data_IF_640844850433
#
_entry.id   IF_640844850433
#
_cell.length_a   1.000
_cell.length_b   1.000
_cell.length_c   1.000
_cell.angle_alpha   90.00
_cell.angle_beta   90.00
_cell.angle_gamma   90.00
#
_symmetry.space_group_name_H-M   'P 1'
#
loop_
_entity.id
_entity.type
_entity.pdbx_description
1 polymer ?
#
# COMPACT_ATOMS: atom_id res chain seq x y z
N UNK A 1 -1.56 10.43 -23.92
CA UNK A 1 -1.47 9.64 -22.65
C UNK A 1 -1.73 9.08 -21.64
N UNK A 2 -2.50 7.36 -22.11
CA UNK A 2 -2.90 6.44 -21.18
C UNK A 2 -2.21 6.60 -19.99
N UNK A 3 -2.94 6.58 -18.57
CA UNK A 3 -2.06 6.57 -17.40
C UNK A 3 -2.08 4.93 -17.65
N UNK A 4 -0.90 4.73 -16.70
CA UNK A 4 -0.67 3.09 -16.46
C UNK A 4 -1.83 2.19 -15.67
N UNK A 5 -2.58 2.96 -15.31
CA UNK A 5 -3.76 2.56 -14.47
C UNK A 5 -5.43 2.11 -15.66
N UNK A 6 -4.82 2.43 -16.93
CA UNK A 6 -6.15 1.96 -17.83
C UNK A 6 -5.85 0.48 -18.31
N UNK A 7 -4.94 -0.22 -17.82
CA UNK A 7 -4.48 -1.34 -18.64
C UNK A 7 -4.51 -2.79 -17.41
N UNK A 8 -4.93 -2.03 -16.25
CA UNK A 8 -4.72 -3.27 -15.23
C UNK A 8 -6.70 -3.32 -14.70
N UNK A 9 -7.43 -2.48 -14.87
CA UNK A 9 -8.80 -2.90 -14.77
C UNK A 9 -9.45 -3.27 -12.94
N UNK A 10 -8.72 -1.86 -12.29
CA UNK A 10 -9.45 -2.14 -10.87
C UNK A 10 -10.41 -0.81 -10.38
N UNK A 11 -11.70 -1.10 -10.43
CA UNK A 11 -12.44 -0.42 -10.12
C UNK A 11 -12.56 -0.67 -8.37
N UNK A 12 -12.69 0.66 -7.83
CA UNK A 12 -12.84 0.35 -6.31
C UNK A 12 -14.73 0.35 -5.54
N UNK A 13 -14.79 -0.89 -5.07
CA UNK A 13 -15.82 -1.33 -4.51
C UNK A 13 -16.72 -0.44 -3.52
N UNK A 14 -17.68 0.30 -4.09
CA UNK A 14 -18.81 0.92 -3.22
C UNK A 14 -19.36 0.33 -2.32
N UNK A 15 -19.30 0.81 -0.95
CA UNK A 15 -19.65 -0.37 0.21
C UNK A 15 -21.52 0.19 0.30
N UNK A 16 -22.15 0.43 -0.27
CA UNK A 16 -24.03 0.63 0.09
C UNK A 16 -24.53 -0.07 -1.04
N UNK A 17 -24.42 -1.83 -1.76
CA UNK A 17 -25.56 -1.81 -2.36
C UNK A 17 -26.01 -3.64 -2.39
N UNK A 18 -26.61 -3.75 -1.30
CA UNK A 18 -27.46 -4.86 -1.25
C UNK A 18 -28.23 -5.53 -2.15
N UNK A 19 -27.82 -6.97 -1.91
CA UNK A 19 -28.44 -7.76 -2.67
C UNK A 19 -28.64 -9.06 -1.99
N UNK A 20 -29.80 -9.09 -1.91
CA UNK A 20 -30.64 -10.34 -1.60
C UNK A 20 -30.14 -11.53 -2.36
N UNK A 21 -29.19 -12.64 -1.80
CA UNK A 21 -28.67 -13.71 -2.47
C UNK A 21 -29.10 -14.54 -3.16
N UNK A 22 -28.88 -14.67 -4.43
CA UNK A 22 -29.56 -15.46 -5.74
C UNK A 22 -29.52 -17.07 -4.91
N UNK A 23 -30.62 -17.43 -5.11
CA UNK A 23 -30.26 -19.23 -4.48
C UNK A 23 -29.69 -20.23 -5.44
N UNK A 24 -29.07 -19.67 -6.71
CA UNK A 24 -27.86 -20.13 -7.41
C UNK A 24 -26.36 -19.84 -6.83
N UNK A 25 -26.48 -18.52 -6.61
CA UNK A 25 -25.11 -18.39 -5.76
C UNK A 25 -25.08 -19.03 -4.54
N UNK A 26 -26.07 -19.15 -3.90
CA UNK A 26 -26.11 -19.82 -2.51
C UNK A 26 -25.68 -21.47 -3.14
N UNK A 27 -26.05 -22.36 -3.88
CA UNK A 27 -25.71 -23.63 -4.42
C UNK A 27 -25.06 -23.95 -4.96
N UNK A 28 -23.67 -22.99 -5.64
CA UNK A 28 -23.18 -22.62 -6.10
C UNK A 28 -21.98 -22.39 -4.89
N UNK A 29 -22.17 -21.86 -4.03
CA UNK A 29 -20.96 -22.18 -2.90
C UNK A 29 -21.33 -23.44 -2.18
N UNK A 30 -22.13 -23.70 -2.31
CA UNK A 30 -22.23 -25.06 -1.32
C UNK A 30 -21.27 -26.32 -2.33
N UNK A 31 -21.41 -26.15 -4.03
CA UNK A 31 -20.67 -27.27 -4.75
C UNK A 31 -18.96 -26.84 -4.51
N UNK A 32 -18.49 -25.56 -4.04
CA UNK A 32 -17.76 -25.25 -3.77
C UNK A 32 -16.78 -25.35 -2.61
N UNK A 33 -17.77 -25.74 -1.54
CA UNK A 33 -17.81 -26.63 -0.18
C UNK A 33 -17.82 -27.84 -0.08
N UNK A 34 -18.29 -28.73 -1.36
CA UNK A 34 -17.55 -30.42 -1.16
C UNK A 34 -16.87 -30.97 -2.20
N UNK A 35 -16.09 -29.40 -2.30
CA UNK A 35 -14.53 -30.16 -3.28
C UNK A 35 -13.24 -31.10 -2.20
N UNK A 36 -13.45 -32.30 -2.09
CA UNK A 36 -12.18 -32.73 -1.13
C UNK A 36 -11.24 -32.78 -2.56
N UNK A 37 -10.52 -32.02 -2.11
CA UNK A 37 -8.94 -31.98 -2.31
C UNK A 37 -8.11 -30.64 -3.52
N UNK A 38 -8.20 -29.34 -2.70
CA UNK A 38 -6.97 -28.43 -2.70
C UNK A 38 -6.68 -27.77 -1.39
N UNK A 39 -6.38 -28.84 -0.97
CA UNK A 39 -5.04 -28.80 0.82
C UNK A 39 -3.79 -29.40 0.53
N UNK A 40 -3.17 -28.74 -0.78
CA UNK A 40 -1.56 -29.31 -1.01
C UNK A 40 -0.92 -27.98 -0.66
N UNK A 41 -0.73 -27.29 0.56
CA UNK A 41 0.36 -27.22 1.20
C UNK A 41 0.19 -27.38 2.74
N UNK A 42 1.18 -28.18 3.29
CA UNK A 42 1.65 -28.26 4.68
C UNK A 42 1.41 -27.14 5.78
N UNK A 43 0.40 -27.55 7.11
CA UNK A 43 0.48 -26.51 7.89
C UNK A 43 1.95 -26.71 8.54
N UNK A 44 2.53 -25.52 8.25
CA UNK A 44 3.44 -24.66 8.85
C UNK A 44 2.51 -23.79 9.58
N UNK A 45 2.40 -23.88 10.62
CA UNK A 45 2.51 -23.10 11.61
C UNK A 45 3.37 -22.65 12.41
N UNK A 46 3.86 -21.63 10.63
CA UNK A 46 5.23 -20.65 11.28
C UNK A 46 4.04 -19.32 11.72
N UNK A 47 4.02 -19.12 12.95
CA UNK A 47 3.66 -17.73 13.21
C UNK A 47 4.42 -16.97 12.84
N UNK A 48 3.73 -16.52 11.72
CA UNK A 48 4.81 -15.13 10.76
C UNK A 48 4.45 -13.79 11.34
N UNK A 49 5.32 -13.67 12.17
CA UNK A 49 5.45 -12.04 12.99
C UNK A 49 5.30 -10.90 12.01
N UNK A 50 3.99 -10.54 12.41
CA UNK A 50 3.38 -9.46 11.51
C UNK A 50 4.14 -8.26 12.34
N UNK A 51 4.50 -7.37 10.96
CA UNK A 51 5.65 -6.02 11.53
C UNK A 51 4.53 -4.73 10.95
N UNK A 52 4.27 -3.89 12.04
CA UNK A 52 3.53 -2.82 11.86
C UNK A 52 4.55 -1.76 11.21
N UNK A 53 3.96 -1.22 9.94
CA UNK A 53 4.96 -0.15 9.18
C UNK A 53 4.92 0.91 9.94
N UNK A 54 5.37 2.85 9.70
CA UNK A 54 5.40 3.63 10.28
C UNK A 54 4.18 4.24 9.86
N UNK A 55 3.45 4.01 8.46
CA UNK A 55 2.52 4.22 7.75
C UNK A 55 0.82 3.01 8.42
N UNK A 56 1.23 2.62 9.40
CA UNK A 56 0.06 1.66 10.42
C UNK A 56 -0.57 0.16 9.09
N UNK A 57 0.42 0.30 7.94
CA UNK A 57 0.31 -0.98 7.31
C UNK A 57 0.99 -2.15 8.02
N UNK A 58 0.08 -3.11 8.13
CA UNK A 58 0.48 -4.59 8.35
C UNK A 58 1.37 -5.74 7.25
N UNK A 59 2.28 -5.99 7.33
CA UNK A 59 2.62 -7.40 6.75
C UNK A 59 3.34 -8.21 7.44
N UNK A 60 3.43 -9.40 6.69
CA UNK A 60 3.83 -10.68 7.40
C UNK A 60 5.57 -10.03 7.25
N UNK A 61 6.74 -10.67 8.25
CA UNK A 61 7.97 -10.16 8.37
C UNK A 61 8.64 -11.12 7.34
N UNK A 62 7.77 -12.09 6.98
CA UNK A 62 8.88 -12.77 5.23
C UNK A 62 8.39 -12.10 4.11
N UNK A 63 7.66 -11.03 4.04
CA UNK A 63 7.30 -10.34 3.08
C UNK A 63 7.57 -9.14 2.76
N UNK A 64 7.27 -8.43 4.02
CA UNK A 64 7.90 -6.90 3.78
C UNK A 64 9.08 -7.25 3.90
N UNK A 65 10.25 -7.99 4.84
CA UNK A 65 11.54 -7.70 4.28
C UNK A 65 12.23 -7.97 3.07
N UNK A 66 11.65 -9.03 2.26
CA UNK A 66 12.54 -8.92 0.52
C UNK A 66 12.15 -7.57 0.13
N UNK A 67 10.45 -7.38 0.17
CA UNK A 67 10.13 -5.79 -0.22
C UNK A 67 11.49 -4.62 0.20
N UNK A 68 12.12 -4.67 1.32
CA UNK A 68 12.17 -3.39 2.01
C UNK A 68 14.02 -3.73 1.81
N UNK A 69 14.63 -4.94 1.33
CA UNK A 69 15.71 -4.73 0.63
C UNK A 69 15.78 -4.17 -0.47
N UNK A 70 14.88 -4.35 -1.49
CA UNK A 70 14.65 -3.39 -2.68
C UNK A 70 14.09 -2.12 -2.91
N UNK A 71 13.19 -2.15 -2.18
CA UNK A 71 12.69 -0.41 -2.02
C UNK A 71 12.24 -0.18 -0.54
N UNK A 72 12.49 0.89 -0.06
CA UNK A 72 12.55 1.93 1.15
C UNK A 72 11.04 2.57 1.01
N UNK A 73 9.86 1.75 0.83
CA UNK A 73 8.40 1.87 0.70
C UNK A 73 7.69 1.16 0.53
N UNK A 74 6.85 1.98 1.40
CA UNK A 74 5.29 1.00 1.80
C UNK A 74 4.88 0.77 0.41
N UNK A 75 4.25 -0.93 0.20
CA UNK A 75 3.80 -1.30 -0.93
C UNK A 75 2.27 -0.59 -1.46
N UNK A 76 1.57 -0.25 -0.23
CA UNK A 76 0.40 0.34 -0.19
C UNK A 76 -0.02 2.06 -0.46
N UNK A 77 0.61 2.40 0.45
CA UNK A 77 0.83 3.90 0.50
C UNK A 77 2.18 4.89 0.05
N UNK A 78 2.95 4.05 -0.77
CA UNK A 78 3.83 4.49 -1.21
C UNK A 78 5.42 5.30 -0.37
N UNK A 79 4.65 5.37 1.49
CA UNK A 79 5.53 6.08 2.58
C UNK A 79 7.02 5.44 2.40
N UNK A 80 7.52 6.39 1.86
CA UNK A 80 9.18 6.32 2.34
C UNK A 80 9.68 6.42 3.64
N UNK A 81 10.82 5.31 3.80
CA UNK A 81 10.88 4.78 5.13
C UNK A 81 12.09 5.60 5.36
N UNK A 82 13.04 6.22 6.97
CA UNK A 82 13.89 6.83 7.02
C UNK A 82 15.05 5.42 6.64
N UNK A 83 15.86 5.99 6.27
CA UNK A 83 17.41 4.97 6.03
C UNK A 83 18.16 5.28 6.91
N UNK A 84 19.07 4.63 7.26
CA UNK A 84 20.47 4.29 8.30
C UNK A 84 21.58 4.94 8.07
N UNK A 85 21.56 5.76 7.05
CA UNK A 85 22.67 6.71 6.22
C UNK A 85 22.48 8.05 6.95
N UNK A 86 23.19 8.59 7.80
CA UNK A 86 22.52 10.03 8.68
C UNK A 86 22.75 11.24 7.81
N UNK A 87 23.96 11.10 7.02
CA UNK A 87 24.08 11.93 5.49
C UNK A 87 22.93 12.13 4.70
N UNK A 88 22.86 10.63 4.26
CA UNK A 88 21.04 10.91 3.09
C UNK A 88 20.23 11.64 4.12
N UNK A 89 19.89 11.20 5.16
CA UNK A 89 18.78 12.02 5.92
C UNK A 89 19.05 13.44 6.43
N UNK A 90 20.86 13.74 6.16
CA UNK A 90 20.18 15.29 6.75
C UNK A 90 19.90 15.87 4.95
N UNK A 91 20.78 15.18 3.85
CA UNK A 91 20.25 15.77 2.47
C UNK A 91 18.87 15.90 1.87
N UNK A 92 17.80 15.04 2.91
CA UNK A 92 17.02 14.43 2.68
C UNK A 92 16.08 15.84 3.24
N UNK A 93 16.44 16.15 4.93
CA UNK A 93 15.91 17.03 5.81
C UNK A 93 15.93 18.30 4.81
N UNK A 94 17.15 19.11 4.41
CA UNK A 94 17.96 20.14 3.81
C UNK A 94 16.74 20.90 2.57
N UNK A 95 16.73 19.55 1.54
CA UNK A 95 15.93 19.78 0.28
C UNK A 95 14.85 20.07 0.89
N UNK A 96 13.87 19.32 1.95
CA UNK A 96 12.80 19.72 2.36
C UNK A 96 12.34 21.14 3.00
N UNK A 97 13.34 21.54 3.88
CA UNK A 97 13.58 22.69 4.06
C UNK A 97 14.05 24.19 2.86
N UNK A 98 14.60 23.89 1.96
CA UNK A 98 14.69 24.99 0.81
C UNK A 98 13.86 24.63 0.16
N UNK A 99 12.56 23.48 -0.37
CA UNK A 99 11.49 23.24 -0.87
C UNK A 99 10.69 24.38 -0.30
N UNK A 100 10.53 24.38 1.28
CA UNK A 100 9.29 25.40 2.21
C UNK A 100 9.92 26.27 2.09
N UNK A 101 11.10 26.89 2.07
CA UNK A 101 11.67 28.38 1.92
C UNK A 101 11.07 28.94 0.20
N UNK A 102 11.32 27.95 -0.38
CA UNK A 102 10.49 28.36 -2.03
C UNK A 102 9.33 28.60 -2.11
N UNK A 103 9.45 27.34 -1.64
CA UNK A 103 6.78 28.00 -1.47
C UNK A 103 6.69 29.51 -0.98
N UNK A 104 7.19 29.46 0.19
CA UNK A 104 6.94 30.79 1.04
C UNK A 104 7.43 31.50 0.06
N UNK A 105 8.46 31.69 -0.25
CA UNK A 105 8.99 32.90 -1.06
C UNK A 105 7.78 33.03 -1.93
N UNK A 106 7.31 31.94 -2.89
CA UNK A 106 6.09 32.07 -4.00
C UNK A 106 4.84 32.47 -3.32
N UNK A 107 4.48 32.25 -2.23
CA UNK A 107 3.20 32.71 -1.71
C UNK A 107 3.72 34.10 -1.32
N UNK A 108 4.71 34.64 -1.19
CA UNK A 108 4.80 36.00 -0.49
C UNK A 108 4.90 36.93 -1.81
N UNK A 109 5.16 36.12 -2.90
CA UNK A 109 5.33 36.65 -3.85
C UNK A 109 3.79 37.12 -4.98
N UNK A 110 2.69 35.64 -4.69
CA UNK A 110 1.53 35.76 -4.98
C UNK A 110 1.00 36.87 -4.44
N UNK A 111 1.05 36.95 -2.97
CA UNK A 111 0.21 38.16 -2.03
C UNK A 111 1.11 39.70 -2.60
N UNK A 112 1.84 39.59 -2.86
CA UNK A 112 2.69 40.81 -3.39
C UNK A 112 2.30 41.50 -4.86
N UNK A 113 1.85 40.89 -5.78
CA UNK A 113 1.24 40.87 -7.12
C UNK A 113 0.05 40.62 -7.42
N UNK A 114 -1.24 40.78 -6.27
CA UNK A 114 -2.54 40.69 -7.02
C UNK A 114 -3.02 41.81 -6.10
#
# INVERSE_FOLDING_TARGET
>A
MASYFDEHDCEPLNPEQETRTNILLELARLWLRTSPGQSSEALRLEEETAIEMPCHHLFHSNCILPWLSKTNSCPLCRHELPTDDDTYEEHRRDKARKLQQKHRLENLHGAMYT
#
